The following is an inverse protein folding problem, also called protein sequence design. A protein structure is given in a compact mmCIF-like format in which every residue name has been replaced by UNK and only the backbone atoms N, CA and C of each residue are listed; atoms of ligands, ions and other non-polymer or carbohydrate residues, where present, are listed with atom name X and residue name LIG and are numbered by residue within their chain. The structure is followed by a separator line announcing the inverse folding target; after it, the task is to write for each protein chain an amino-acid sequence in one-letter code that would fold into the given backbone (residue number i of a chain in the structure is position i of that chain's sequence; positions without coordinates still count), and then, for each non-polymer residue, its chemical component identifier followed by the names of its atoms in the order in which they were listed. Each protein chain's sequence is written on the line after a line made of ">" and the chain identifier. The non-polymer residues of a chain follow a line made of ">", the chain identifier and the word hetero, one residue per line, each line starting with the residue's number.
data_IF_191872847476
#
_entry.id   IF_191872847476
#
_cell.length_a   1.000
_cell.length_b   1.000
_cell.length_c   1.000
_cell.angle_alpha   90.00
_cell.angle_beta   90.00
_cell.angle_gamma   90.00
#
_symmetry.space_group_name_H-M   'P 1'
#
loop_
_entity.id
_entity.type
_entity.pdbx_description
1 polymer ?
#
# COMPACT_ATOMS: atom_id res chain seq x y z
N UNK A 1 -23.06 29.53 -17.06
CA UNK A 1 -22.87 28.67 -15.83
C UNK A 1 -22.64 27.50 -16.07
N UNK A 2 -21.96 27.31 -16.24
CA UNK A 2 -21.34 25.45 -16.33
C UNK A 2 -21.23 24.91 -14.63
N UNK A 3 -22.02 24.11 -14.30
CA UNK A 3 -21.61 23.76 -12.80
C UNK A 3 -20.82 22.64 -13.20
N UNK A 4 -20.08 22.67 -12.35
CA UNK A 4 -18.64 21.55 -12.57
C UNK A 4 -19.11 20.57 -11.07
N UNK A 5 -19.86 19.55 -11.60
CA UNK A 5 -20.05 18.72 -10.50
C UNK A 5 -18.91 18.57 -9.92
N UNK A 6 -18.81 17.80 -8.49
CA UNK A 6 -18.00 17.04 -7.55
C UNK A 6 -16.99 16.14 -8.35
N UNK A 7 -15.72 16.27 -8.58
CA UNK A 7 -15.27 15.39 -9.23
C UNK A 7 -14.91 14.02 -7.69
N UNK A 8 -15.61 13.09 -8.04
CA UNK A 8 -15.59 12.26 -7.12
C UNK A 8 -14.09 11.23 -7.47
N UNK A 9 -13.57 11.41 -6.70
CA UNK A 9 -11.99 10.61 -6.76
C UNK A 9 -12.30 9.35 -6.24
N UNK A 10 -13.08 8.43 -7.20
CA UNK A 10 -13.13 7.24 -7.04
C UNK A 10 -12.05 6.12 -6.72
N UNK A 11 -10.91 6.08 -6.03
CA UNK A 11 -10.27 4.97 -6.38
C UNK A 11 -10.78 3.71 -6.71
N UNK A 12 -10.87 3.44 -7.89
CA UNK A 12 -11.56 2.34 -8.34
C UNK A 12 -10.37 1.06 -8.61
N UNK A 13 -10.62 0.29 -7.49
CA UNK A 13 -9.93 -0.92 -7.46
C UNK A 13 -10.68 -1.95 -8.34
N UNK A 14 -10.27 -2.24 -9.15
CA UNK A 14 -10.80 -3.13 -10.06
C UNK A 14 -10.39 -4.49 -9.47
N UNK A 15 -11.32 -5.33 -8.94
CA UNK A 15 -11.54 -6.37 -8.46
C UNK A 15 -11.79 -7.79 -9.78
N UNK A 16 -10.21 -7.91 -10.01
CA UNK A 16 -10.01 -8.99 -10.78
C UNK A 16 -10.34 -10.72 -10.29
N UNK A 17 -11.66 -11.10 -9.71
CA UNK A 17 -11.83 -12.54 -9.43
C UNK A 17 -11.54 -13.64 -10.90
N UNK A 18 -9.91 -14.11 -10.18
CA UNK A 18 -9.06 -15.12 -10.68
C UNK A 18 -9.94 -16.40 -10.57
N UNK A 19 -10.17 -17.16 -11.36
CA UNK A 19 -10.86 -18.92 -11.19
C UNK A 19 -9.72 -19.49 -11.02
N UNK A 20 -9.78 -20.73 -9.85
CA UNK A 20 -8.84 -21.78 -9.08
C UNK A 20 -9.17 -22.95 -10.49
N UNK A 21 -7.43 -23.04 -10.20
CA UNK A 21 -7.28 -24.59 -11.16
C UNK A 21 -6.34 -24.77 -10.16
N UNK A 22 -7.13 -26.14 -9.95
CA UNK A 22 -6.44 -27.10 -8.33
C UNK A 22 -5.01 -27.77 -9.36
N UNK A 23 -4.08 -27.71 -8.55
CA UNK A 23 -3.07 -29.12 -8.61
C UNK A 23 -2.46 -29.71 -7.66
N UNK A 24 -2.79 -30.80 -7.09
CA UNK A 24 -2.16 -32.20 -6.52
C UNK A 24 -0.88 -31.54 -6.52
N UNK A 25 -0.29 -31.78 -4.83
CA UNK A 25 1.23 -31.04 -4.67
C UNK A 25 1.43 -31.61 -3.69
N UNK A 26 2.05 -33.11 -3.82
CA UNK A 26 2.46 -34.22 -2.98
C UNK A 26 3.39 -33.40 -1.64
N UNK A 27 2.63 -33.69 -0.15
CA UNK A 27 3.29 -33.39 0.85
C UNK A 27 5.01 -33.68 1.28
N UNK A 28 5.79 -32.63 0.95
CA UNK A 28 6.89 -32.79 1.38
C UNK A 28 6.55 -32.30 2.78
N UNK A 29 7.41 -33.26 3.74
CA UNK A 29 7.62 -32.44 5.42
C UNK A 29 8.08 -31.45 5.50
N UNK A 30 7.57 -30.20 5.86
CA UNK A 30 8.17 -29.13 6.02
C UNK A 30 9.00 -29.60 7.74
N UNK A 31 10.51 -29.04 7.02
CA UNK A 31 11.62 -28.88 8.01
C UNK A 31 11.44 -28.12 9.04
N UNK A 32 11.88 -29.15 10.86
CA UNK A 32 11.48 -28.88 12.51
C UNK A 32 11.39 -27.25 12.93
N UNK A 33 10.32 -26.78 12.88
CA UNK A 33 10.53 -25.41 13.38
C UNK A 33 11.39 -24.95 14.27
N UNK A 34 12.27 -24.49 13.62
CA UNK A 34 13.51 -23.76 14.73
C UNK A 34 12.80 -22.49 15.13
N UNK A 35 13.13 -22.66 16.71
CA UNK A 35 12.05 -21.83 17.64
C UNK A 35 12.96 -20.89 17.69
N UNK A 36 12.20 -19.95 16.60
CA UNK A 36 12.75 -18.56 16.71
C UNK A 36 12.75 -17.78 18.14
N UNK A 37 13.53 -17.22 18.44
CA UNK A 37 13.71 -16.87 19.93
C UNK A 37 12.57 -15.12 20.32
N UNK A 38 12.03 -14.63 21.12
CA UNK A 38 10.58 -13.69 21.27
C UNK A 38 11.73 -12.42 20.59
N UNK A 39 13.07 -12.21 20.77
CA UNK A 39 13.70 -11.40 20.69
C UNK A 39 13.44 -11.17 18.77
N UNK A 40 13.41 -11.94 18.06
CA UNK A 40 12.88 -12.47 16.61
C UNK A 40 11.67 -11.88 16.35
N UNK A 41 10.23 -11.86 17.25
CA UNK A 41 9.20 -11.35 16.66
C UNK A 41 8.90 -9.87 16.78
N UNK A 42 9.48 -9.25 17.78
CA UNK A 42 9.85 -8.25 17.78
C UNK A 42 10.80 -7.42 16.70
N UNK A 43 11.65 -7.97 16.40
CA UNK A 43 12.89 -7.64 15.13
C UNK A 43 11.43 -7.21 14.03
N UNK A 44 10.92 -8.20 13.66
CA UNK A 44 10.35 -8.58 12.75
C UNK A 44 9.05 -7.46 12.43
N UNK A 45 8.39 -7.14 13.97
CA UNK A 45 7.70 -6.76 13.90
C UNK A 45 7.64 -5.45 13.22
N UNK A 46 8.97 -4.28 13.95
CA UNK A 46 9.62 -3.41 13.81
C UNK A 46 10.14 -3.03 12.05
N UNK A 47 10.38 -4.23 11.70
CA UNK A 47 10.56 -4.48 9.98
C UNK A 47 9.19 -4.40 9.31
N UNK A 48 8.13 -4.84 9.87
CA UNK A 48 6.88 -4.54 9.13
C UNK A 48 6.22 -3.15 9.64
N UNK A 49 6.43 -2.37 10.28
CA UNK A 49 6.65 -1.09 10.55
C UNK A 49 7.19 -0.32 9.65
N UNK A 50 8.54 -0.98 9.80
CA UNK A 50 8.96 -0.11 8.63
C UNK A 50 8.65 0.39 7.08
N UNK A 51 8.53 -1.70 6.74
CA UNK A 51 7.68 -1.55 5.37
C UNK A 51 6.29 -0.71 5.48
N UNK A 52 5.34 -0.66 6.18
CA UNK A 52 4.47 0.39 6.01
C UNK A 52 4.57 2.07 6.36
N UNK A 53 5.72 2.26 6.82
CA UNK A 53 6.42 3.51 6.69
C UNK A 53 7.16 4.18 5.42
N UNK A 54 8.14 3.29 5.00
CA UNK A 54 8.68 3.31 3.42
C UNK A 54 7.27 3.25 2.29
N UNK A 55 6.18 2.39 2.49
CA UNK A 55 5.09 2.48 1.21
C UNK A 55 4.58 3.92 1.50
N UNK A 56 4.54 4.33 2.85
CA UNK A 56 3.48 5.66 2.74
C UNK A 56 4.53 6.71 2.13
N UNK A 57 5.87 6.77 1.74
CA UNK A 57 6.63 7.50 1.51
C UNK A 57 6.67 7.50 0.43
N UNK A 58 6.42 6.00 -0.32
CA UNK A 58 6.34 5.86 -2.00
C UNK A 58 4.94 6.43 -2.10
N UNK A 59 3.73 6.56 -1.60
CA UNK A 59 2.56 6.73 -2.38
C UNK A 59 2.55 8.13 -2.01
N UNK A 60 3.30 8.95 -0.96
CA UNK A 60 3.30 10.56 -1.03
C UNK A 60 4.05 11.08 -2.64
N UNK A 61 5.04 10.29 -2.85
CA UNK A 61 6.49 10.39 -4.02
C UNK A 61 5.04 10.77 -5.29
N UNK A 62 4.93 9.09 -5.32
CA UNK A 62 3.64 8.80 -6.55
C UNK A 62 2.52 9.88 -6.94
N UNK A 63 2.03 10.31 -5.72
CA UNK A 63 0.90 11.27 -5.84
C UNK A 63 1.19 12.54 -6.48
N UNK A 64 2.47 13.03 -5.97
CA UNK A 64 2.89 14.59 -6.65
C UNK A 64 3.95 14.09 -7.79
N UNK A 65 4.48 13.15 -8.04
CA UNK A 65 5.50 12.70 -9.16
C UNK A 65 4.73 11.84 -10.72
N UNK A 66 3.13 11.37 -10.17
CA UNK A 66 2.34 10.68 -11.16
C UNK A 66 3.28 9.65 -11.77
N UNK A 67 4.59 9.00 -11.09
CA UNK A 67 5.75 8.00 -11.68
C UNK A 67 5.92 7.19 -10.42
N UNK A 68 6.65 5.38 -11.32
CA UNK A 68 7.06 5.20 -9.78
C UNK A 68 8.41 4.81 -9.78
N UNK A 69 9.20 5.32 -8.61
CA UNK A 69 10.70 5.61 -8.42
C UNK A 69 11.45 4.12 -8.42
N UNK A 70 12.44 3.96 -9.03
CA UNK A 70 13.30 3.11 -9.13
C UNK A 70 13.57 1.86 -8.22
N UNK A 71 13.45 2.68 -6.72
CA UNK A 71 13.27 2.37 -5.33
C UNK A 71 12.24 1.75 -4.59
N UNK A 72 11.21 1.63 -5.93
CA UNK A 72 9.82 1.21 -5.28
C UNK A 72 9.56 0.25 -4.56
N UNK A 73 10.18 -0.78 -5.30
CA UNK A 73 10.01 -2.75 -4.72
C UNK A 73 10.99 -2.86 -3.52
N UNK A 74 11.73 -1.72 -3.34
CA UNK A 74 12.32 -2.08 -1.56
C UNK A 74 10.99 -1.80 -0.68
N UNK A 75 10.26 -1.21 -0.41
CA UNK A 75 8.99 -0.90 0.23
C UNK A 75 7.68 -1.73 -0.37
N UNK A 76 7.12 -2.11 -1.69
CA UNK A 76 5.72 -1.89 -2.20
C UNK A 76 6.36 -3.20 -3.71
N UNK A 77 5.65 -4.48 -3.58
CA UNK A 77 4.92 -5.26 -4.47
C UNK A 77 4.26 -5.51 -4.96
N UNK A 78 3.72 -6.49 -5.64
CA UNK A 78 2.85 -7.40 -6.19
C UNK A 78 1.67 -6.98 -6.64
N UNK A 79 0.52 -7.16 -6.22
CA UNK A 79 -0.86 -6.37 -6.71
C UNK A 79 -0.66 -4.84 -5.90
N UNK A 80 -0.23 -4.43 -5.03
CA UNK A 80 -0.06 -3.35 -4.15
C UNK A 80 0.79 -2.47 -5.61
N UNK A 81 1.94 -3.08 -5.98
CA UNK A 81 2.51 -2.10 -7.14
C UNK A 81 1.98 -2.18 -8.17
N UNK A 82 0.83 -2.98 -8.73
CA UNK A 82 0.58 -2.88 -10.28
C UNK A 82 -0.56 -1.53 -9.93
N UNK A 83 -0.78 -1.28 -8.45
CA UNK A 83 -2.43 -1.20 -8.20
C UNK A 83 -2.28 0.40 -8.41
N UNK A 84 -0.93 0.87 -7.69
CA UNK A 84 -0.19 2.42 -7.78
C UNK A 84 0.29 2.78 -9.02
N UNK A 85 0.57 1.50 -9.59
CA UNK A 85 1.29 1.90 -10.63
C UNK A 85 0.61 2.30 -12.37
N UNK A 86 -0.83 2.07 -11.89
CA UNK A 86 -2.10 2.21 -12.66
C UNK A 86 -3.02 3.39 -12.23
N UNK A 87 -2.55 3.88 -10.78
CA UNK A 87 -3.64 4.99 -10.29
C UNK A 87 -2.32 6.16 -10.84
N UNK A 88 -0.86 5.83 -10.71
CA UNK A 88 -0.17 6.84 -11.23
C UNK A 88 -0.03 7.46 -12.78
N UNK A 89 -0.59 6.19 -13.82
CA UNK A 89 -0.87 6.70 -15.20
C UNK A 89 -2.01 7.11 -15.28
N UNK A 90 -3.17 6.91 -14.65
CA UNK A 90 -5.23 7.35 -14.61
C UNK A 90 -4.91 9.18 -14.53
N UNK A 91 -3.72 9.27 -13.30
CA UNK A 91 -3.30 10.79 -13.04
C UNK A 91 -2.74 11.37 -14.04
N UNK A 92 -1.86 10.97 -14.74
CA UNK A 92 -0.86 11.67 -15.83
C UNK A 92 -1.55 11.77 -16.78
N UNK A 93 -2.91 10.39 -17.59
CA UNK A 93 -3.61 10.58 -18.39
C UNK A 93 -4.24 11.82 -18.23
N UNK A 94 -4.79 12.59 -17.22
CA UNK A 94 -6.09 13.18 -16.96
C UNK A 94 -4.92 14.48 -16.41
N UNK A 95 -3.90 14.71 -16.47
CA UNK A 95 -3.07 15.65 -16.43
C UNK A 95 -2.97 16.36 -15.08
N UNK A 96 -3.48 15.35 -13.81
CA UNK A 96 -3.72 15.84 -12.41
C UNK A 96 -2.50 15.53 -11.47
N UNK A 97 -1.92 16.53 -10.61
CA UNK A 97 -1.14 15.82 -9.48
C UNK A 97 -1.97 16.01 -8.42
N UNK A 98 -1.40 15.42 -7.41
CA UNK A 98 -2.21 15.45 -5.86
C UNK A 98 -1.22 15.80 -5.12
N UNK A 99 -0.93 17.02 -4.39
CA UNK A 99 -0.18 17.47 -3.24
C UNK A 99 -0.81 16.86 -1.81
N UNK A 100 0.39 16.01 -0.89
CA UNK A 100 -0.61 15.75 0.33
C UNK A 100 0.03 17.08 1.34
N UNK A 101 -1.12 17.49 1.82
CA UNK A 101 -0.72 18.87 2.56
C UNK A 101 -0.74 18.25 3.82
N UNK A 102 -1.63 17.47 4.50
CA UNK A 102 -1.56 16.50 5.89
C UNK A 102 -1.18 15.15 5.65
N UNK A 103 -0.94 14.33 6.59
CA UNK A 103 -0.55 12.76 6.12
C UNK A 103 -0.38 12.43 7.74
N UNK A 104 -1.52 11.74 8.50
CA UNK A 104 -1.25 10.85 9.49
C UNK A 104 -1.63 9.64 9.53
N UNK A 105 -0.63 8.97 9.70
CA UNK A 105 -1.11 7.10 9.91
C UNK A 105 -1.16 6.76 11.21
N UNK A 106 -2.24 6.17 11.18
CA UNK A 106 -2.09 5.38 12.64
C UNK A 106 -2.31 3.41 12.17
N UNK A 107 -1.46 2.70 12.61
CA UNK A 107 -1.54 1.57 12.82
C UNK A 107 -2.19 1.25 14.07
N UNK A 108 -3.61 0.68 13.70
CA UNK A 108 -4.14 0.12 14.72
C UNK A 108 -4.40 -1.49 15.14
N UNK A 109 -3.65 -2.03 14.09
CA UNK A 109 -2.76 -3.45 14.58
C UNK A 109 -2.25 -4.45 13.72
N UNK A 110 -1.34 -4.44 13.97
CA UNK A 110 -0.51 -5.67 13.42
C UNK A 110 -0.33 -6.85 14.18
N UNK A 111 -0.42 -7.80 12.87
CA UNK A 111 -0.19 -9.28 13.02
C UNK A 111 0.91 -10.19 12.27
N UNK A 112 1.45 -10.78 12.83
CA UNK A 112 2.64 -11.23 12.03
C UNK A 112 1.70 -12.97 12.41
N UNK A 113 2.20 -13.86 11.24
CA UNK A 113 1.51 -15.06 11.03
C UNK A 113 2.20 -15.94 11.74
N UNK A 114 1.70 -17.40 12.31
CA UNK A 114 3.02 -17.84 12.92
C UNK A 114 4.51 -18.79 12.18
N UNK A 115 4.04 -17.83 10.52
CA UNK A 115 5.56 -18.78 9.97
C UNK A 115 6.56 -17.64 9.95
N UNK A 116 5.92 -16.25 10.40
CA UNK A 116 6.69 -15.01 10.08
C UNK A 116 7.00 -14.75 8.38
N UNK A 117 6.52 -15.24 7.85
CA UNK A 117 6.20 -14.98 6.31
C UNK A 117 5.66 -13.52 6.18
N UNK A 118 4.76 -13.79 7.00
CA UNK A 118 3.47 -12.10 6.53
C UNK A 118 2.86 -12.02 7.66
N UNK A 119 2.82 -10.71 7.32
CA UNK A 119 2.28 -10.22 8.37
C UNK A 119 0.63 -9.23 7.70
N UNK A 120 -0.20 -8.95 8.81
CA UNK A 120 -1.48 -8.39 7.92
C UNK A 120 -1.64 -7.14 9.33
N UNK A 121 -2.05 -5.87 8.88
CA UNK A 121 -1.63 -4.51 9.33
C UNK A 121 -2.95 -3.70 9.21
N UNK A 122 -3.75 -3.19 10.20
CA UNK A 122 -5.00 -2.49 9.80
C UNK A 122 -4.50 -1.09 10.09
N UNK A 123 -4.46 -0.20 9.42
CA UNK A 123 -3.88 1.08 9.23
C UNK A 123 -5.29 2.30 9.00
N UNK A 124 -5.39 3.39 9.45
CA UNK A 124 -5.85 4.42 9.44
C UNK A 124 -4.88 5.32 9.01
N UNK A 125 -5.44 6.21 7.92
CA UNK A 125 -4.92 7.09 7.34
C UNK A 125 -5.65 8.21 7.14
N UNK A 126 -5.40 9.42 7.90
CA UNK A 126 -6.11 10.64 8.16
C UNK A 126 -5.16 12.03 7.41
N UNK A 127 -5.83 11.93 5.79
CA UNK A 127 -5.30 12.76 4.85
C UNK A 127 -5.51 14.17 4.56
N UNK A 128 -5.35 14.83 4.41
CA UNK A 128 -5.55 16.46 3.60
C UNK A 128 -4.80 16.59 2.46
N UNK A 129 -5.38 16.22 1.48
CA UNK A 129 -4.82 16.64 -0.07
C UNK A 129 -5.53 17.60 -1.11
N UNK A 130 -4.68 17.64 -2.19
CA UNK A 130 -4.96 19.49 -2.50
C UNK A 130 -4.65 18.50 -4.25
N UNK A 131 -5.56 18.50 -4.80
CA UNK A 131 -5.39 18.15 -6.43
C UNK A 131 -5.21 19.18 -7.77
N UNK A 132 -3.96 18.97 -7.96
CA UNK A 132 -3.53 19.72 -8.45
C UNK A 132 -2.93 19.82 -10.19
N UNK A 133 -3.08 20.83 -11.24
CA UNK A 133 -3.11 21.06 -12.46
C UNK A 133 -1.33 20.30 -12.64
N UNK A 134 -0.58 20.11 -13.69
CA UNK A 134 0.52 19.65 -13.57
C UNK A 134 1.35 20.49 -13.75
N UNK A 135 1.11 21.71 -13.42
CA UNK A 135 2.16 23.29 -13.87
C UNK A 135 1.75 23.51 -11.57
N UNK A 136 1.12 22.78 -11.15
CA UNK A 136 1.59 22.78 -9.70
C UNK A 136 -0.04 23.97 -9.30
N UNK A 137 -0.66 24.21 -9.81
CA UNK A 137 -2.10 25.62 -9.61
C UNK A 137 -2.94 24.17 -8.92
N UNK A 138 -3.99 24.53 -8.12
CA UNK A 138 -4.95 23.91 -7.62
C UNK A 138 -5.74 23.80 -8.31
N UNK A 139 -6.91 22.34 -7.98
CA UNK A 139 -7.87 21.93 -8.95
C UNK A 139 -8.83 22.15 -7.38
N UNK A 140 -9.75 23.10 -7.26
CA UNK A 140 -10.41 23.51 -6.21
C UNK A 140 -10.13 23.49 -4.82
N UNK A 141 -10.76 22.56 -3.65
CA UNK A 141 -10.55 23.09 -2.63
C UNK A 141 -10.04 21.96 -1.61
N UNK A 142 -8.99 21.69 -0.89
CA UNK A 142 -8.48 20.70 -0.54
C UNK A 142 -9.35 19.66 0.52
N UNK A 143 -8.70 18.00 0.05
CA UNK A 143 -10.42 17.47 1.00
C UNK A 143 -9.78 16.73 1.93
N UNK A 144 -10.32 16.28 2.81
CA UNK A 144 -9.82 15.54 3.76
C UNK A 144 -10.43 13.92 4.00
N UNK A 145 -9.42 13.26 3.87
CA UNK A 145 -9.41 11.71 3.50
C UNK A 145 -9.48 11.29 4.76
N UNK A 146 -10.43 10.10 5.27
CA UNK A 146 -9.94 9.15 6.05
C UNK A 146 -10.24 7.75 5.60
N UNK A 147 -9.20 6.97 5.87
CA UNK A 147 -9.10 5.59 4.58
C UNK A 147 -8.51 5.26 5.66
N UNK A 148 -9.75 3.97 5.84
CA UNK A 148 -9.07 2.44 6.98
C UNK A 148 -8.79 1.52 5.75
N UNK A 149 -7.82 0.84 6.10
CA UNK A 149 -7.10 0.21 5.08
C UNK A 149 -6.30 -1.48 5.72
N UNK A 150 -6.56 -2.76 5.23
CA UNK A 150 -5.62 -3.83 5.22
C UNK A 150 -5.14 -3.63 4.48
N UNK A 151 -3.48 -3.87 5.14
CA UNK A 151 -2.14 -4.05 4.54
C UNK A 151 -1.89 -5.70 4.61
N UNK A 152 -1.26 -6.16 3.30
CA UNK A 152 -0.71 -7.41 3.76
C UNK A 152 0.35 -7.32 3.17
N UNK A 153 1.37 -7.72 4.05
CA UNK A 153 2.85 -7.89 3.54
C UNK A 153 3.45 -9.31 3.96
N UNK A 154 4.53 -9.10 3.11
CA UNK A 154 5.43 -10.13 2.72
C UNK A 154 6.66 -10.40 3.48
N UNK A 155 6.94 -11.17 3.64
CA UNK A 155 8.65 -11.06 4.13
C UNK A 155 9.55 -11.49 2.79
N UNK A 156 11.21 -11.39 2.71
CA UNK A 156 11.45 -11.03 1.11
C UNK A 156 12.80 -12.45 1.43
N UNK A 157 12.42 -13.24 1.01
CA UNK A 157 13.06 -14.26 1.39
C UNK A 157 13.67 -14.46 3.14
N UNK A 158 15.05 -15.23 2.93
CA UNK A 158 15.56 -14.94 4.47
C UNK A 158 15.73 -13.61 5.26
N UNK A 159 15.35 -12.46 4.74
CA UNK A 159 15.83 -11.73 5.10
C UNK A 159 14.70 -10.78 6.16
N UNK A 160 15.20 -10.22 7.47
CA UNK A 160 13.93 -9.55 8.24
C UNK A 160 13.44 -8.20 7.40
N UNK A 161 13.45 -8.08 6.04
CA UNK A 161 13.12 -7.11 5.17
C UNK A 161 11.00 -7.73 5.21
N UNK A 162 9.97 -7.14 5.66
CA UNK A 162 8.73 -7.08 4.60
C UNK A 162 8.62 -5.80 3.31
N UNK A 163 7.47 -6.26 2.60
CA UNK A 163 6.92 -5.52 1.81
C UNK A 163 5.62 -5.37 1.68
N UNK A 164 4.93 -3.89 0.77
CA UNK A 164 3.42 -4.21 1.02
C UNK A 164 2.87 -4.85 -0.06
N UNK A 165 2.54 -5.95 -0.05
CA UNK A 165 2.10 -7.04 -1.29
C UNK A 165 0.93 -6.63 -1.29
N UNK A 166 -0.49 -5.93 -0.61
CA UNK A 166 -1.50 -6.11 -0.90
C UNK A 166 -2.40 -5.04 -0.17
N UNK A 167 -3.13 -4.12 -0.68
CA UNK A 167 -3.95 -2.82 0.07
C UNK A 167 -5.38 -3.41 -0.29
N UNK A 168 -6.05 -3.52 0.57
CA UNK A 168 -7.39 -3.39 0.58
C UNK A 168 -8.22 -2.53 1.51
N UNK A 169 -8.84 -1.24 1.18
CA UNK A 169 -9.44 -0.36 1.76
C UNK A 169 -10.28 -1.26 2.23
N UNK A 170 -11.01 -0.79 3.75
CA UNK A 170 -12.27 -1.28 4.29
C UNK A 170 -12.96 -0.06 4.65
N UNK A 171 -14.68 -0.54 3.71
CA UNK A 171 -15.44 0.58 4.43
C UNK A 171 -16.08 0.33 5.66
#
# INVERSE_FOLDING_TARGET
>A
MRRLGPVLIVFLVALAAGCDGGNDEVATQPPPATTTPEKGAAALERAARSALTENRRLSVYVLWNNRIPRWAERSTRGPALVSLRAAAQNRRNRGVRVRMLENRRQILSLRLDPSYVRATAIVLDRQRVQPSRRNGRPLGRAAKLNERARYELRRIGQSDRFVVWRVVLLQ
#
